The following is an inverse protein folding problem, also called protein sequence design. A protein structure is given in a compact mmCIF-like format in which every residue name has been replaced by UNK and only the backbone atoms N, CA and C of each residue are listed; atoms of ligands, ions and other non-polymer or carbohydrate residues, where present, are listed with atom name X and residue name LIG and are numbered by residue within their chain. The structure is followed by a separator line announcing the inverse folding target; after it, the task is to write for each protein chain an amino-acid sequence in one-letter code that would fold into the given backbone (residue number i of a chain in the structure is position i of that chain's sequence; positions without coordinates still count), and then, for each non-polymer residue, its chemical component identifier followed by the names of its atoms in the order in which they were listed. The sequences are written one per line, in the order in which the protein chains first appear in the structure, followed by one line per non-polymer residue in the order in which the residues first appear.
data_IF_920824294382
#
_entry.id   IF_920824294382
#
_cell.length_a   1.000
_cell.length_b   1.000
_cell.length_c   1.000
_cell.angle_alpha   90.00
_cell.angle_beta   90.00
_cell.angle_gamma   90.00
#
_symmetry.space_group_name_H-M   'P 1'
#
loop_
_entity.id
_entity.type
_entity.pdbx_description
1 polymer ?
#
# COMPACT_ATOMS: atom_id res chain seq x y z
N UNK A 1 45.03 7.75 -10.17
CA UNK A 1 44.96 7.51 -8.80
C UNK A 1 43.71 7.98 -8.98
N UNK A 2 42.50 6.89 -8.92
CA UNK A 2 40.82 7.07 -9.11
C UNK A 2 40.48 7.89 -7.65
N UNK A 3 39.32 9.23 -7.81
CA UNK A 3 38.85 9.89 -6.75
C UNK A 3 37.66 8.64 -6.28
N UNK A 4 37.79 9.19 -4.75
CA UNK A 4 37.11 9.09 -3.80
C UNK A 4 35.78 9.75 -3.54
N UNK A 5 35.14 10.19 -4.17
CA UNK A 5 33.13 10.41 -3.81
C UNK A 5 33.40 10.17 -2.84
N UNK A 6 32.94 11.27 -1.87
CA UNK A 6 32.60 11.45 -0.46
C UNK A 6 31.02 10.77 -0.61
N UNK A 7 30.40 9.73 -0.28
CA UNK A 7 29.05 9.72 -0.22
C UNK A 7 28.30 10.46 1.16
N UNK A 8 27.81 11.57 0.51
CA UNK A 8 26.71 12.55 1.22
C UNK A 8 25.54 11.52 1.86
N UNK A 9 25.86 10.94 3.02
CA UNK A 9 25.03 9.81 3.94
C UNK A 9 23.52 11.30 4.02
N UNK A 10 22.91 10.95 2.82
CA UNK A 10 21.76 12.11 3.43
C UNK A 10 20.74 10.60 4.26
N UNK A 11 20.54 11.26 5.08
CA UNK A 11 19.25 9.97 6.22
C UNK A 11 18.58 9.24 5.45
N UNK A 12 18.55 8.52 5.30
CA UNK A 12 17.68 7.58 4.43
C UNK A 12 17.14 7.10 5.96
N UNK A 13 15.95 7.38 6.40
CA UNK A 13 15.11 6.95 7.14
C UNK A 13 14.50 5.30 6.75
N UNK A 14 15.23 4.42 6.90
CA UNK A 14 14.57 2.95 6.01
C UNK A 14 13.46 2.61 7.06
N UNK A 15 12.57 3.07 6.71
CA UNK A 15 11.61 2.41 7.90
C UNK A 15 10.99 1.21 7.56
N UNK A 16 10.98 -0.10 7.96
CA UNK A 16 10.12 -1.25 7.39
C UNK A 16 8.93 -1.06 7.28
N UNK A 17 8.32 -1.93 5.96
CA UNK A 17 7.10 -1.78 5.78
C UNK A 17 6.19 -2.28 6.55
N UNK A 18 5.15 -1.97 7.15
CA UNK A 18 4.50 -1.94 8.36
C UNK A 18 3.19 -3.39 8.00
N UNK A 19 3.09 -3.89 6.53
CA UNK A 19 2.97 -4.46 6.28
C UNK A 19 3.77 -5.78 5.75
N UNK A 20 3.40 -7.31 5.81
CA UNK A 20 4.00 -7.99 4.83
C UNK A 20 4.00 -7.93 3.68
N UNK A 21 5.08 -8.24 3.14
CA UNK A 21 5.29 -7.96 1.43
C UNK A 21 4.34 -8.64 1.10
N UNK A 22 3.17 -8.87 -0.04
CA UNK A 22 2.18 -8.91 -0.30
C UNK A 22 2.96 -8.98 -1.56
N UNK A 23 2.27 -10.19 -2.86
CA UNK A 23 2.68 -10.00 -4.12
C UNK A 23 1.68 -9.37 -4.80
N UNK A 24 2.10 -8.47 -5.94
CA UNK A 24 0.64 -7.72 -6.28
C UNK A 24 -0.33 -8.82 -7.00
N UNK A 25 0.07 -9.29 -7.65
CA UNK A 25 -1.12 -10.48 -7.99
C UNK A 25 -2.05 -11.10 -7.05
N UNK A 26 -1.86 -11.07 -5.64
CA UNK A 26 -2.92 -11.08 -4.36
C UNK A 26 -3.00 -10.17 -4.07
N UNK A 27 -3.20 -9.09 -4.36
CA UNK A 27 -3.86 -7.74 -4.44
C UNK A 27 -4.99 -7.90 -5.51
N UNK A 28 -6.32 -8.21 -4.24
CA UNK A 28 -7.82 -8.21 -5.53
C UNK A 28 -8.97 -7.42 -5.24
N UNK A 29 -8.24 -6.65 -4.00
CA UNK A 29 -9.33 -5.96 -3.50
C UNK A 29 -8.76 -4.06 -3.48
N UNK A 30 -9.79 -3.29 -3.53
CA UNK A 30 -9.15 -2.01 -3.58
C UNK A 30 -10.49 -1.27 -2.39
N UNK A 31 -9.91 -0.38 -1.77
CA UNK A 31 -10.92 0.49 -1.29
C UNK A 31 -10.09 2.20 -1.62
N UNK A 32 -11.31 2.92 -2.10
CA UNK A 32 -11.02 4.08 -2.64
C UNK A 32 -12.26 5.11 -1.81
N UNK A 33 -11.77 5.89 -0.96
CA UNK A 33 -12.32 6.98 -0.32
C UNK A 33 -12.91 7.98 -0.92
N UNK A 34 -13.96 8.73 -0.88
CA UNK A 34 -14.52 10.04 -1.78
C UNK A 34 -13.83 10.64 -1.22
N UNK A 35 -13.12 12.17 -2.21
CA UNK A 35 -12.73 13.17 -1.50
C UNK A 35 -11.11 13.11 -1.44
N UNK A 36 -10.73 11.39 -0.81
CA UNK A 36 -9.11 11.32 -0.81
C UNK A 36 -8.81 10.06 -1.31
N UNK A 37 -8.24 10.85 -2.55
CA UNK A 37 -7.49 9.68 -3.17
C UNK A 37 -6.06 9.25 -2.70
N UNK A 38 -5.16 9.43 -1.77
CA UNK A 38 -4.18 9.42 -1.29
C UNK A 38 -4.52 8.51 -0.21
N UNK A 39 -5.91 8.10 0.15
CA UNK A 39 -6.32 7.24 1.28
C UNK A 39 -6.92 5.83 0.37
N UNK A 40 -6.56 5.77 -0.82
CA UNK A 40 -6.82 4.25 -1.64
C UNK A 40 -5.89 3.29 -0.79
N UNK A 41 -6.31 2.43 -0.80
CA UNK A 41 -5.49 0.94 -0.22
C UNK A 41 -6.07 0.26 -0.84
N UNK A 42 -5.18 -0.92 -1.09
CA UNK A 42 -5.38 -2.21 -1.56
C UNK A 42 -5.38 -3.46 -1.02
N UNK A 43 -5.83 -4.50 -0.99
CA UNK A 43 -6.07 -5.95 0.07
C UNK A 43 -5.86 -6.82 -1.06
N UNK A 44 -5.65 -7.99 0.00
CA UNK A 44 -5.86 -9.48 -0.74
C UNK A 44 -7.17 -9.74 -0.38
N UNK A 45 -7.36 -10.83 -1.04
CA UNK A 45 -8.64 -11.93 -0.72
C UNK A 45 -8.45 -12.32 0.71
N UNK A 46 -7.58 -12.52 1.50
CA UNK A 46 -7.73 -12.94 2.94
C UNK A 46 -7.58 -12.16 4.05
N UNK A 47 -7.27 -10.31 3.48
CA UNK A 47 -7.53 -9.27 3.96
C UNK A 47 -8.72 -9.24 4.05
N UNK A 48 -10.01 -9.69 3.24
CA UNK A 48 -11.10 -9.32 2.96
C UNK A 48 -11.91 -8.59 4.46
N UNK A 49 -11.78 -8.95 5.51
CA UNK A 49 -12.51 -8.19 6.86
C UNK A 49 -11.74 -6.74 7.22
N UNK A 50 -10.99 -6.79 6.87
CA UNK A 50 -9.62 -5.67 6.91
C UNK A 50 -10.02 -4.44 6.47
N UNK A 51 -10.00 -4.99 4.38
CA UNK A 51 -10.57 -4.04 3.62
C UNK A 51 -12.25 -3.59 4.10
N UNK A 52 -13.22 -4.34 4.23
CA UNK A 52 -14.80 -4.08 4.86
C UNK A 52 -14.40 -3.12 5.90
N UNK A 53 -13.65 -3.37 7.09
CA UNK A 53 -13.23 -2.56 8.21
C UNK A 53 -12.83 -1.16 7.94
N UNK A 54 -11.63 -1.16 7.36
CA UNK A 54 -11.09 0.12 6.63
C UNK A 54 -12.21 1.05 5.61
N UNK A 55 -12.71 0.58 4.71
CA UNK A 55 -13.68 0.87 3.94
C UNK A 55 -15.11 1.78 5.12
N UNK A 56 -15.31 0.81 5.62
CA UNK A 56 -16.41 1.28 6.75
C UNK A 56 -15.98 2.48 7.68
N UNK A 57 -14.58 2.36 7.89
CA UNK A 57 -14.30 3.52 8.87
C UNK A 57 -14.09 5.01 8.48
N UNK A 58 -13.52 4.58 6.62
CA UNK A 58 -13.46 5.48 5.57
C UNK A 58 -14.41 5.83 4.98
N UNK A 59 -16.11 5.88 4.93
CA UNK A 59 -17.09 5.77 4.28
C UNK A 59 -16.71 5.76 2.85
N UNK A 60 -16.52 4.61 2.51
CA UNK A 60 -15.80 3.91 1.40
C UNK A 60 -16.10 2.26 0.81
N UNK A 61 -16.05 2.19 -0.32
CA UNK A 61 -16.74 0.80 -0.68
C UNK A 61 -15.58 0.44 -0.88
N UNK A 62 -15.60 -0.82 -0.66
CA UNK A 62 -14.73 -2.21 -1.13
C UNK A 62 -14.90 -2.67 -2.86
N UNK A 63 -13.93 -2.72 -3.67
CA UNK A 63 -13.91 -2.74 -5.11
C UNK A 63 -13.42 -3.67 -5.30
N UNK A 64 -13.61 -5.14 -6.09
CA UNK A 64 -12.91 -6.09 -6.55
C UNK A 64 -12.28 -5.94 -7.84
N UNK A 65 -10.81 -5.82 -7.96
CA UNK A 65 -10.50 -5.65 -8.84
C UNK A 65 -10.32 -7.18 -10.02
N UNK A 66 -11.35 -7.26 -10.34
CA UNK A 66 -11.23 -8.51 -11.21
C UNK A 66 -10.32 -8.63 -12.24
N UNK A 67 -9.13 -10.29 -12.83
CA UNK A 67 -9.12 -10.19 -14.00
C UNK A 67 -9.46 -10.14 -14.73
N UNK A 68 -9.95 -8.86 -15.25
CA UNK A 68 -9.90 -8.77 -17.07
C UNK A 68 -9.48 -8.57 -17.31
#
# INVERSE_FOLDING_TARGET
MTENIETAGGISDRRAPKRARADLSDLTLIVRPPGRPQQTRAFTDAEHAEAHAYASENGATVDVLGTG
#
